data_IF_587482622325
#
_entry.id   IF_587482622325
#
_cell.length_a   1.000
_cell.length_b   1.000
_cell.length_c   1.000
_cell.angle_alpha   90.00
_cell.angle_beta   90.00
_cell.angle_gamma   90.00
#
_symmetry.space_group_name_H-M   'P 1'
#
loop_
_entity.id
_entity.type
_entity.pdbx_description
1 polymer ?
#
# COMPACT_ATOMS: atom_id res chain seq x y z
N UNK A 1 -1.02 7.43 -19.21
CA UNK A 1 0.27 8.51 -18.09
C UNK A 1 0.90 7.32 -17.27
N UNK A 2 1.60 6.59 -16.87
CA UNK A 2 1.53 5.57 -15.89
C UNK A 2 1.59 6.22 -14.74
N UNK A 3 0.41 5.63 -13.43
CA UNK A 3 0.24 6.50 -11.95
C UNK A 3 1.43 5.70 -11.03
N UNK A 4 2.31 6.17 -11.11
CA UNK A 4 3.55 5.27 -10.12
C UNK A 4 3.17 5.60 -8.84
N UNK A 5 3.51 5.05 -8.23
CA UNK A 5 2.98 5.21 -6.64
C UNK A 5 3.95 4.01 -5.54
N UNK A 6 5.02 4.37 -4.70
CA UNK A 6 5.42 3.36 -3.86
C UNK A 6 4.38 3.07 -2.32
N UNK A 7 3.93 1.73 -1.99
CA UNK A 7 3.50 1.50 -1.28
C UNK A 7 4.34 1.40 0.15
N UNK A 8 4.25 1.50 1.32
CA UNK A 8 4.68 1.33 2.29
C UNK A 8 4.63 0.42 3.46
N UNK A 9 4.91 -0.90 3.48
CA UNK A 9 4.61 -2.00 4.59
C UNK A 9 5.22 -1.71 5.90
N UNK A 10 4.36 -1.44 6.93
CA UNK A 10 5.12 -1.00 8.04
C UNK A 10 4.69 -1.96 8.98
N UNK A 11 5.22 -3.33 9.37
CA UNK A 11 4.61 -4.25 10.63
C UNK A 11 4.83 -4.24 11.64
N UNK A 12 3.68 -4.57 12.55
CA UNK A 12 3.50 -5.50 13.93
C UNK A 12 3.13 -6.39 13.61
N UNK A 13 3.72 -8.08 14.17
CA UNK A 13 3.42 -8.93 13.95
C UNK A 13 3.07 -9.15 12.92
N UNK A 14 1.71 -10.13 12.52
CA UNK A 14 0.96 -9.99 11.18
C UNK A 14 0.14 -9.10 10.52
N UNK A 15 -0.13 -7.63 11.32
CA UNK A 15 -0.70 -6.30 10.92
C UNK A 15 0.30 -5.85 9.98
N UNK A 16 -0.13 -4.77 9.45
CA UNK A 16 0.46 -3.62 8.75
C UNK A 16 -0.21 -2.05 8.69
N UNK A 17 -0.19 -1.34 9.02
CA UNK A 17 0.12 -0.09 9.31
C UNK A 17 -0.84 0.22 8.25
N UNK A 18 -1.91 1.35 8.60
CA UNK A 18 -3.09 2.04 7.78
C UNK A 18 -3.58 3.24 8.39
N UNK A 19 -3.84 4.41 7.40
CA UNK A 19 -4.56 5.59 8.12
C UNK A 19 -5.26 5.12 7.46
N UNK A 20 -7.02 6.20 8.40
CA UNK A 20 -8.25 5.82 7.31
C UNK A 20 -8.10 7.81 6.22
N UNK A 21 -8.11 7.35 5.11
CA UNK A 21 -8.77 8.96 4.40
C UNK A 21 -9.86 9.13 4.49
N UNK A 22 -10.14 10.16 4.91
CA UNK A 22 -11.79 10.87 4.87
C UNK A 22 -12.26 10.98 3.71
N UNK A 23 -11.77 11.50 2.56
CA UNK A 23 -11.86 11.71 1.57
C UNK A 23 -12.27 10.33 0.56
N UNK A 24 -11.97 9.21 0.82
CA UNK A 24 -11.90 7.76 0.16
C UNK A 24 -13.13 7.31 1.46
N UNK A 25 -13.31 7.69 2.89
CA UNK A 25 -14.25 7.02 3.60
C UNK A 25 -13.67 5.61 3.54
N UNK A 26 -11.99 5.76 3.82
CA UNK A 26 -11.66 3.94 3.92
C UNK A 26 -10.22 4.27 4.36
N UNK A 27 -9.48 2.68 5.10
CA UNK A 27 -7.96 2.59 5.17
C UNK A 27 -7.32 2.27 4.00
N UNK A 28 -6.26 2.56 4.18
CA UNK A 28 -5.23 3.48 2.88
C UNK A 28 -3.68 2.51 3.67
N UNK A 29 -2.89 1.84 2.88
CA UNK A 29 -1.53 1.62 3.29
C UNK A 29 -0.72 3.12 3.22
N UNK A 30 0.23 3.47 3.99
CA UNK A 30 0.72 4.30 3.49
C UNK A 30 1.35 4.30 2.57
N UNK A 31 1.66 5.56 1.76
CA UNK A 31 2.04 5.45 -0.19
C UNK A 31 3.18 6.94 0.46
N UNK A 32 3.46 7.01 -1.24
CA UNK A 32 3.81 7.75 -1.93
C UNK A 32 4.10 8.06 -3.28
N UNK A 33 3.38 9.41 -3.94
CA UNK A 33 3.68 9.60 -5.19
C UNK A 33 4.85 8.96 -6.03
N UNK A 34 4.94 8.67 -7.14
CA UNK A 34 6.47 8.13 -7.62
C UNK A 34 6.60 7.23 -7.00
N UNK A 35 8.50 6.91 -7.25
CA UNK A 35 9.13 5.83 -6.21
C UNK A 35 10.72 6.58 -6.03
N UNK A 36 10.67 7.02 -5.30
CA UNK A 36 11.87 7.87 -4.29
C UNK A 36 12.09 7.08 -3.09
N UNK A 37 13.22 6.32 -2.96
CA UNK A 37 13.42 5.47 -1.16
C UNK A 37 13.87 6.70 -0.34
N UNK A 38 14.61 7.61 -1.10
CA UNK A 38 15.29 8.54 0.09
C UNK A 38 14.37 9.23 0.52
N UNK A 39 13.12 9.87 -0.20
CA UNK A 39 11.50 10.34 0.39
C UNK A 39 10.94 9.19 1.44
N UNK A 40 11.38 8.07 1.47
CA UNK A 40 10.53 7.23 2.26
C UNK A 40 11.68 6.96 3.37
N UNK A 41 12.85 6.92 3.61
CA UNK A 41 13.68 6.99 4.59
C UNK A 41 13.73 8.24 5.24
N UNK A 42 13.47 9.45 4.61
CA UNK A 42 13.26 10.88 5.13
C UNK A 42 12.09 11.01 5.78
N UNK A 43 11.28 10.18 5.41
CA UNK A 43 9.66 10.72 6.02
C UNK A 43 9.71 10.02 6.66
N UNK A 44 10.21 8.54 7.23
CA UNK A 44 10.18 7.60 7.92
C UNK A 44 11.22 7.94 8.80
N UNK A 45 12.43 9.05 8.90
CA UNK A 45 13.30 8.97 9.91
C UNK A 45 14.44 7.67 10.19
N UNK A 46 14.46 7.35 9.02
CA UNK A 46 15.26 5.87 9.55
C UNK A 46 16.09 5.09 8.11
N UNK A 47 17.18 4.28 8.18
CA UNK A 47 17.81 3.53 6.81
C UNK A 47 17.56 2.30 6.67
N UNK A 48 16.78 2.30 7.24
CA UNK A 48 16.27 0.20 7.19
C UNK A 48 15.05 0.29 6.49
N UNK A 49 14.94 0.79 5.18
CA UNK A 49 14.28 0.79 4.07
C UNK A 49 14.41 -0.04 3.15
N UNK A 50 13.45 -1.46 2.89
CA UNK A 50 13.89 -2.45 2.15
C UNK A 50 12.47 -2.36 0.88
N UNK A 51 13.52 -2.79 -0.36
CA UNK A 51 12.77 -2.88 -1.83
C UNK A 51 12.27 -4.29 -1.88
N UNK A 52 10.54 -4.55 -2.05
CA UNK A 52 10.41 -6.11 -1.51
C UNK A 52 10.49 -6.51 -3.26
N UNK A 53 9.03 -5.83 -4.08
CA UNK A 53 9.03 -6.14 -5.29
C UNK A 53 7.79 -4.63 -6.17
N UNK A 54 7.46 -5.07 -7.13
CA UNK A 54 6.91 -4.23 -7.97
C UNK A 54 5.58 -4.63 -8.72
N UNK A 55 4.53 -4.29 -9.15
CA UNK A 55 3.50 -4.62 -9.56
C UNK A 55 2.92 -3.30 -10.53
N UNK A 56 2.83 -3.86 -11.93
CA UNK A 56 1.85 -3.25 -12.78
C UNK A 56 1.00 -3.79 -12.81
N UNK A 57 -0.62 -2.69 -12.98
CA UNK A 57 -1.42 -3.56 -13.31
C UNK A 57 -2.38 -2.56 -14.09
N UNK A 58 -3.62 -2.85 -14.69
CA UNK A 58 -4.54 -1.42 -15.39
C UNK A 58 -6.03 -1.75 -14.24
N UNK A 59 -6.49 -0.23 -14.22
CA UNK A 59 -7.38 -0.41 -13.49
C UNK A 59 -8.54 0.48 -14.10
N UNK A 60 -10.02 0.43 -14.23
CA UNK A 60 -10.39 1.19 -14.83
C UNK A 60 -11.26 2.60 -14.05
N UNK A 61 -10.48 3.86 -14.09
CA UNK A 61 -11.01 4.95 -13.32
C UNK A 61 -11.90 5.41 -13.66
N UNK A 62 -13.21 4.79 -12.46
CA UNK A 62 -14.94 5.52 -12.84
C UNK A 62 -14.81 7.38 -13.31
N UNK A 63 -13.78 8.06 -12.28
CA UNK A 63 -14.17 9.85 -12.42
C UNK A 63 -13.39 10.33 -14.26
N UNK A 64 -12.42 9.38 -14.49
CA UNK A 64 -11.98 9.81 -15.97
C UNK A 64 -12.75 9.21 -16.81
N UNK A 65 -12.85 8.34 -16.61
CA UNK A 65 -13.98 7.00 -17.50
C UNK A 65 -12.62 6.34 -18.54
N UNK A 66 -11.19 6.64 -18.44
CA UNK A 66 -10.40 5.59 -19.06
C UNK A 66 -10.08 4.69 -17.72
N UNK A 67 -9.05 3.23 -19.08
CA UNK A 67 -8.25 2.75 -17.52
C UNK A 67 -6.87 3.16 -17.76
N UNK A 68 -6.91 3.52 -16.63
CA UNK A 68 -5.31 3.62 -15.86
C UNK A 68 -4.05 2.19 -15.89
N UNK A 69 -2.85 2.69 -16.29
CA UNK A 69 -1.89 1.78 -15.58
C UNK A 69 -1.30 2.00 -14.73
N UNK A 70 -1.53 1.37 -13.55
CA UNK A 70 -0.90 1.70 -12.37
C UNK A 70 0.52 0.57 -12.03
N UNK A 71 1.63 1.59 -11.61
CA UNK A 71 3.03 0.79 -11.48
C UNK A 71 3.45 1.55 -9.64
N UNK A 72 2.97 0.14 -8.97
CA UNK A 72 2.88 -0.08 -7.89
C UNK A 72 4.34 -0.16 -7.16
N UNK A 73 5.35 0.42 -6.30
CA UNK A 73 6.34 -0.38 -5.82
C UNK A 73 6.02 -0.83 -4.34
N UNK A 74 6.83 -1.58 -3.91
CA UNK A 74 6.17 -2.02 -2.14
C UNK A 74 7.70 -2.17 -1.45
N UNK A 75 7.42 -1.40 -0.59
CA UNK A 75 8.94 -1.57 0.43
C UNK A 75 8.41 -1.92 1.54
N UNK A 76 9.59 -2.76 2.37
CA UNK A 76 9.14 -2.52 4.14
C UNK A 76 10.24 -1.47 4.57
N UNK A 77 9.59 -0.94 5.85
CA UNK A 77 10.12 -0.32 6.63
C UNK A 77 9.90 -1.14 8.32
N UNK A 78 11.34 -1.11 8.42
CA UNK A 78 11.28 -1.60 9.81
C UNK A 78 11.36 -0.71 11.05
N UNK A 79 10.57 0.42 11.11
CA UNK A 79 10.16 0.85 12.53
C UNK A 79 9.03 0.70 13.30
N UNK A 80 8.76 1.12 14.48
CA UNK A 80 7.72 1.42 15.26
C UNK A 80 7.17 2.71 14.86
N UNK A 81 5.82 2.72 14.16
CA UNK A 81 5.16 3.88 13.92
C UNK A 81 3.60 3.80 15.08
N UNK A 82 3.57 5.11 15.26
CA UNK A 82 2.02 4.90 16.57
C UNK A 82 0.78 5.37 15.20
N UNK A 83 -0.61 4.02 15.30
CA UNK A 83 -1.23 3.93 14.76
C UNK A 83 -2.28 2.83 14.27
N UNK A 84 -2.96 2.79 13.47
CA UNK A 84 -4.15 1.83 13.41
C UNK A 84 -3.40 0.41 12.51
N UNK A 85 -3.17 -0.80 13.19
CA UNK A 85 -2.71 -1.86 12.28
C UNK A 85 -4.02 -3.05 12.16
N UNK A 86 -4.13 -3.47 11.16
CA UNK A 86 -4.55 -4.29 10.70
C UNK A 86 -3.87 -5.19 9.72
N UNK A 87 -4.46 -6.58 9.93
CA UNK A 87 -4.33 -8.44 9.42
C UNK A 87 -4.78 -7.89 7.73
N UNK A 88 -4.48 -8.41 6.81
CA UNK A 88 -4.79 -8.45 5.37
C UNK A 88 -5.93 -8.78 5.46
N UNK A 89 -6.61 -9.59 6.41
CA UNK A 89 -7.71 -10.36 6.71
C UNK A 89 -9.17 -9.51 7.20
N UNK A 90 -8.51 -8.43 8.11
CA UNK A 90 -9.37 -7.84 8.90
C UNK A 90 -9.51 -6.53 7.68
N UNK A 91 -8.50 -6.09 6.82
CA UNK A 91 -8.55 -5.09 5.76
C UNK A 91 -9.76 -5.84 4.70
N UNK A 92 -9.97 -6.74 4.45
CA UNK A 92 -10.29 -7.32 3.24
C UNK A 92 -12.22 -7.98 3.65
N UNK A 93 -12.51 -7.70 5.19
CA UNK A 93 -13.84 -7.53 5.73
C UNK A 93 -14.17 -6.04 5.42
N UNK A 94 -13.38 -5.09 5.59
CA UNK A 94 -14.07 -3.46 4.67
C UNK A 94 -14.14 -3.60 3.43
N UNK A 95 -15.76 -3.28 3.24
CA UNK A 95 -16.12 -3.31 2.25
C UNK A 95 -15.10 -2.45 1.05
N UNK A 96 -15.41 -1.41 1.24
CA UNK A 96 -14.53 -0.39 0.41
C UNK A 96 -13.10 -0.50 0.21
N UNK A 97 -12.46 -1.09 1.07
CA UNK A 97 -11.14 -1.98 1.05
C UNK A 97 -11.07 -2.41 0.36
N UNK A 98 -11.77 -3.73 0.45
CA UNK A 98 -11.72 -4.69 -0.27
C UNK A 98 -11.78 -5.15 -1.92
N UNK A 99 -12.68 -3.47 -2.36
CA UNK A 99 -13.46 -3.01 -3.45
C UNK A 99 -12.45 -2.10 -4.31
N UNK A 100 -11.61 -1.43 -3.37
CA UNK A 100 -10.85 -0.19 -4.10
C UNK A 100 -9.05 -0.93 -3.52
N UNK A 101 -8.86 -1.20 -2.73
CA UNK A 101 -7.43 -2.35 -2.55
C UNK A 101 -7.58 -3.64 -2.85
N UNK A 102 -8.53 -4.66 -2.79
CA UNK A 102 -8.29 -5.84 -2.91
C UNK A 102 -7.24 -6.14 -3.45
N UNK A 103 -6.92 -6.06 -4.73
CA UNK A 103 -5.80 -6.25 -5.73
C UNK A 103 -4.53 -5.81 -4.70
N UNK A 104 -4.17 -4.85 -4.26
CA UNK A 104 -3.04 -4.43 -3.46
C UNK A 104 -2.48 -5.95 -2.27
N UNK A 105 -4.17 -5.58 -1.33
CA UNK A 105 -3.84 -6.85 -0.51
C UNK A 105 -3.37 -8.07 -1.39
N UNK A 106 -3.87 -8.61 -1.94
CA UNK A 106 -3.71 -9.64 -3.26
C UNK A 106 -2.15 -9.71 -3.09
N UNK A 107 -1.76 -8.90 -4.02
CA UNK A 107 -0.14 -8.82 -4.47
C UNK A 107 0.98 -9.08 -2.97
N UNK A 108 0.12 -8.25 -1.94
CA UNK A 108 0.95 -9.05 -0.51
C UNK A 108 0.97 -10.23 0.15
N UNK A 109 -0.38 -10.76 0.06
CA UNK A 109 -0.37 -12.01 0.02
C UNK A 109 0.26 -13.13 -0.77
N UNK A 110 0.52 -12.93 -2.02
CA UNK A 110 1.16 -13.43 -3.12
C UNK A 110 2.84 -13.16 -2.23
N UNK A 111 3.25 -12.29 -2.60
CA UNK A 111 4.65 -12.23 -1.98
C UNK A 111 5.02 -12.95 -0.96
N UNK A 112 4.08 -12.67 0.58
CA UNK A 112 4.65 -13.20 1.33
C UNK A 112 4.15 -15.03 1.36
N UNK A 113 3.65 -15.34 0.50
CA UNK A 113 2.93 -16.88 0.65
C UNK A 113 1.84 -17.21 1.37
N UNK A 114 0.82 -16.08 2.34
CA UNK A 114 0.30 -16.10 3.43
C UNK A 114 -0.96 -16.63 2.02
N UNK A 115 -1.44 -17.68 2.80
CA UNK A 115 -2.74 -18.67 2.01
C UNK A 115 -4.08 -18.23 2.93
#
# INVERSE_FOLDING_TARGET
MEHVHSIILIKRGDKYLNYFDERWGMYLFPNIKGNDIEEIKNKYNTNNVKYLFDKVHEKYSIPNKETRTYHHYFYEVDKEIDGEYFSLNELLQKEKVKENNGDIIKFIEEFYNIK
#
